data_IF_551808471749
#
_entry.id   IF_551808471749
#
_cell.length_a   1.000
_cell.length_b   1.000
_cell.length_c   1.000
_cell.angle_alpha   90.00
_cell.angle_beta   90.00
_cell.angle_gamma   90.00
#
_symmetry.space_group_name_H-M   'P 1'
#
loop_
_entity.id
_entity.type
_entity.pdbx_description
1 polymer ?
#
# COMPACT_ATOMS: atom_id res chain seq x y z
N UNK A 1 -14.77 31.51 48.62
CA UNK A 1 -13.80 30.68 48.68
C UNK A 1 -14.60 29.73 47.84
N UNK A 2 -14.97 29.51 46.67
CA UNK A 2 -16.08 28.45 45.61
C UNK A 2 -14.52 27.41 45.06
N UNK A 3 -14.43 26.59 45.80
CA UNK A 3 -13.81 25.56 45.51
C UNK A 3 -14.50 24.37 44.33
N UNK A 4 -14.09 24.80 43.26
CA UNK A 4 -14.15 24.42 42.23
C UNK A 4 -13.22 23.00 42.11
N UNK A 5 -14.08 21.66 42.51
CA UNK A 5 -13.95 20.11 42.16
C UNK A 5 -13.90 20.16 40.97
N UNK A 6 -12.78 20.39 40.24
CA UNK A 6 -11.96 19.47 39.42
C UNK A 6 -12.37 18.24 38.92
N UNK A 7 -13.82 17.58 38.04
CA UNK A 7 -13.68 16.23 38.04
C UNK A 7 -12.63 16.05 37.05
N UNK A 8 -11.47 14.49 37.48
CA UNK A 8 -10.74 14.13 36.57
C UNK A 8 -11.72 12.79 35.58
N UNK A 9 -11.11 13.53 34.05
CA UNK A 9 -11.52 12.73 33.55
C UNK A 9 -11.17 10.94 33.60
N UNK A 10 -12.59 10.27 33.61
CA UNK A 10 -12.91 8.76 34.01
C UNK A 10 -12.16 8.37 32.75
N UNK A 11 -10.81 7.65 33.72
CA UNK A 11 -9.76 6.89 33.17
C UNK A 11 -10.02 5.59 32.29
N UNK A 12 -11.17 4.96 32.41
CA UNK A 12 -11.95 3.81 31.82
C UNK A 12 -12.71 3.59 30.86
N UNK A 13 -12.74 4.73 29.94
CA UNK A 13 -13.65 5.00 29.25
C UNK A 13 -13.32 3.75 28.33
N UNK A 14 -11.86 3.51 27.77
CA UNK A 14 -11.62 2.99 26.50
C UNK A 14 -11.72 1.21 27.24
N UNK A 15 -11.76 0.90 27.98
CA UNK A 15 -12.18 -0.60 28.94
C UNK A 15 -13.57 -1.00 28.44
N UNK A 16 -14.38 0.20 28.67
CA UNK A 16 -16.16 0.47 28.82
C UNK A 16 -16.15 -0.20 27.45
N UNK A 17 -15.76 0.51 26.39
CA UNK A 17 -15.89 1.00 24.90
C UNK A 17 -15.73 -0.20 24.40
N UNK A 18 -13.90 -1.47 24.75
CA UNK A 18 -13.75 -2.61 24.46
C UNK A 18 -14.67 -3.56 24.28
N UNK A 19 -15.17 -3.48 25.65
CA UNK A 19 -16.21 -4.41 26.59
C UNK A 19 -17.39 -4.27 25.76
N UNK A 20 -18.13 -3.53 25.55
CA UNK A 20 -19.14 -2.94 24.78
C UNK A 20 -19.23 -3.69 23.29
N UNK A 21 -17.78 -3.63 22.57
CA UNK A 21 -17.71 -3.89 21.37
C UNK A 21 -17.77 -5.78 21.43
N UNK A 22 -17.16 -6.19 22.00
CA UNK A 22 -16.73 -8.10 22.53
C UNK A 22 -18.46 -7.99 22.52
N UNK A 23 -19.15 -7.38 23.29
CA UNK A 23 -20.50 -8.13 23.75
C UNK A 23 -21.18 -7.95 22.47
N UNK A 24 -21.27 -7.18 21.50
CA UNK A 24 -21.78 -7.47 20.23
C UNK A 24 -21.11 -7.69 19.63
N UNK A 25 -19.77 -8.17 19.20
CA UNK A 25 -19.82 -9.09 18.49
C UNK A 25 -20.07 -10.68 19.15
N UNK A 26 -20.16 -10.80 20.05
CA UNK A 26 -20.60 -12.32 20.63
C UNK A 26 -21.93 -12.37 20.46
N UNK A 27 -22.81 -11.21 20.19
CA UNK A 27 -24.41 -10.91 20.21
C UNK A 27 -24.40 -11.00 18.56
N UNK A 28 -23.30 -11.11 17.07
CA UNK A 28 -24.24 -10.73 15.82
C UNK A 28 -24.07 -11.97 14.99
N UNK A 29 -23.97 -13.45 15.97
CA UNK A 29 -24.18 -14.74 15.46
C UNK A 29 -22.89 -14.54 13.91
N UNK A 30 -21.72 -14.25 14.29
CA UNK A 30 -20.88 -14.51 12.82
C UNK A 30 -20.18 -15.58 13.97
N UNK A 31 -19.31 -16.10 13.40
CA UNK A 31 -18.58 -17.40 13.64
C UNK A 31 -17.54 -16.62 13.40
N UNK A 32 -16.78 -16.89 15.16
CA UNK A 32 -15.42 -16.29 15.29
C UNK A 32 -14.73 -17.59 15.78
N UNK A 33 -14.06 -17.61 16.66
CA UNK A 33 -12.84 -18.25 17.65
C UNK A 33 -12.18 -17.38 18.29
N UNK A 34 -12.59 -17.02 19.83
CA UNK A 34 -11.63 -16.32 20.99
C UNK A 34 -10.44 -16.82 20.78
N UNK A 35 -9.36 -15.37 20.71
CA UNK A 35 -7.70 -15.64 21.03
C UNK A 35 -7.50 -14.97 21.96
N UNK A 36 -6.30 -15.36 22.87
CA UNK A 36 -5.48 -14.44 23.31
C UNK A 36 -4.14 -13.84 23.11
N UNK A 37 -4.03 -12.82 23.67
CA UNK A 37 -2.96 -12.31 22.83
C UNK A 37 -1.34 -13.26 23.61
N UNK A 38 -1.24 -13.61 25.04
CA UNK A 38 -0.08 -14.58 25.34
C UNK A 38 -0.18 -16.21 24.67
N UNK A 39 -1.57 -16.36 24.05
CA UNK A 39 -1.46 -17.62 23.20
C UNK A 39 -0.83 -17.25 21.90
N UNK A 40 -0.99 -16.23 21.34
CA UNK A 40 -0.60 -15.75 20.15
C UNK A 40 0.82 -15.77 20.02
N UNK A 41 1.07 -14.94 20.92
CA UNK A 41 2.91 -15.05 21.45
C UNK A 41 3.59 -16.11 21.43
N UNK A 42 2.84 -17.08 22.20
CA UNK A 42 3.70 -18.22 21.99
C UNK A 42 3.33 -19.33 20.90
N UNK A 43 2.21 -19.07 19.98
CA UNK A 43 2.35 -19.74 18.84
C UNK A 43 3.21 -19.10 18.05
N UNK A 44 3.46 -17.43 17.87
CA UNK A 44 4.26 -16.97 17.12
C UNK A 44 5.92 -17.47 17.34
N UNK A 45 6.51 -18.02 18.74
CA UNK A 45 7.67 -17.84 19.00
C UNK A 45 7.99 -19.04 19.16
N UNK A 46 7.30 -20.01 19.75
CA UNK A 46 7.50 -21.39 20.18
C UNK A 46 6.93 -22.28 18.95
N UNK A 47 6.03 -22.05 18.10
CA UNK A 47 5.55 -22.94 17.01
C UNK A 47 6.22 -22.24 15.56
N UNK A 48 6.28 -21.36 15.65
CA UNK A 48 6.46 -20.84 14.26
C UNK A 48 7.24 -20.11 14.23
N UNK A 49 8.25 -20.05 15.02
CA UNK A 49 9.66 -19.33 14.97
C UNK A 49 9.54 -17.96 13.96
N UNK A 50 8.55 -16.88 14.45
CA UNK A 50 8.63 -15.65 13.89
C UNK A 50 9.01 -15.06 14.67
N UNK A 51 9.15 -13.85 13.90
CA UNK A 51 9.67 -12.20 14.51
C UNK A 51 8.55 -11.53 14.73
N UNK A 52 8.37 -10.52 15.87
CA UNK A 52 7.20 -10.17 16.57
C UNK A 52 6.79 -8.89 15.27
N UNK A 53 5.93 -9.09 14.06
CA UNK A 53 5.72 -7.63 13.33
C UNK A 53 3.81 -8.39 13.33
N UNK A 54 3.41 -7.12 12.88
CA UNK A 54 1.55 -7.49 12.75
C UNK A 54 1.29 -8.11 11.95
N UNK A 55 1.63 -8.62 10.84
CA UNK A 55 1.31 -9.45 10.14
C UNK A 55 1.99 -10.72 10.57
N UNK A 56 2.99 -11.33 11.21
CA UNK A 56 3.29 -12.71 11.75
C UNK A 56 2.03 -12.28 12.71
N UNK A 57 1.83 -11.80 13.56
CA UNK A 57 1.00 -12.01 14.54
C UNK A 57 -0.32 -12.20 13.91
N UNK A 58 -1.08 -11.99 12.74
CA UNK A 58 -2.44 -12.24 12.09
C UNK A 58 -2.16 -13.41 11.71
N UNK A 59 -0.69 -14.15 11.00
CA UNK A 59 -0.77 -15.67 10.75
C UNK A 59 -0.53 -16.79 11.53
N UNK A 60 -0.20 -15.90 13.02
CA UNK A 60 -0.34 -16.91 14.41
C UNK A 60 -1.83 -17.33 14.97
N UNK A 61 -2.08 -15.85 14.53
CA UNK A 61 -4.04 -16.25 14.92
C UNK A 61 -4.62 -17.23 13.46
N UNK A 62 -4.37 -17.56 12.84
CA UNK A 62 -4.94 -18.25 11.69
C UNK A 62 -4.74 -19.32 11.29
N UNK A 63 -2.97 -19.56 11.23
CA UNK A 63 -2.33 -20.96 11.17
C UNK A 63 -2.96 -21.66 12.20
N UNK A 64 -3.15 -22.91 12.52
CA UNK A 64 -2.93 -24.31 13.00
C UNK A 64 -1.71 -25.26 13.12
N UNK A 65 -1.39 -25.80 14.20
CA UNK A 65 -0.29 -26.66 14.90
C UNK A 65 0.28 -27.52 13.75
N UNK A 66 -0.55 -28.32 13.00
CA UNK A 66 -0.30 -28.94 11.43
C UNK A 66 0.50 -28.23 10.46
N UNK A 67 0.11 -26.80 10.01
CA UNK A 67 0.69 -25.83 9.07
C UNK A 67 2.17 -25.77 8.80
N UNK A 68 2.68 -25.65 7.77
CA UNK A 68 3.88 -25.27 7.18
C UNK A 68 4.22 -23.48 6.75
N UNK A 69 4.36 -22.93 7.39
CA UNK A 69 4.01 -21.59 6.93
C UNK A 69 5.35 -21.26 6.14
N UNK A 70 5.56 -21.04 5.09
CA UNK A 70 6.68 -20.62 4.00
C UNK A 70 6.58 -19.26 4.30
N UNK A 71 6.84 -18.19 4.00
CA UNK A 71 7.12 -16.87 4.15
C UNK A 71 7.83 -16.66 2.80
N UNK A 72 6.79 -15.89 2.16
CA UNK A 72 7.52 -15.49 1.05
C UNK A 72 8.02 -13.94 0.77
N UNK A 73 9.16 -13.53 0.17
CA UNK A 73 9.39 -12.54 -0.10
C UNK A 73 8.89 -11.36 -0.22
N UNK A 74 8.10 -11.95 -1.34
CA UNK A 74 6.87 -11.10 -2.13
C UNK A 74 5.78 -10.59 -1.61
N UNK A 75 5.96 -9.07 -1.31
CA UNK A 75 4.99 -8.09 -0.37
C UNK A 75 4.10 -7.37 -1.41
N UNK A 76 2.81 -7.74 -1.51
CA UNK A 76 2.14 -6.51 -1.99
C UNK A 76 1.91 -5.53 -1.26
N UNK A 77 2.30 -4.24 -1.71
CA UNK A 77 1.62 -3.17 -1.37
C UNK A 77 0.58 -1.96 -1.78
N UNK A 78 -0.35 -1.69 -1.24
CA UNK A 78 -1.56 -1.10 -1.44
C UNK A 78 -1.06 0.12 -1.00
N UNK A 79 -1.69 1.45 -2.24
CA UNK A 79 -1.49 2.80 -2.08
C UNK A 79 -2.82 3.24 -2.79
N UNK A 80 -3.83 3.77 -1.15
CA UNK A 80 -4.82 4.64 -1.87
C UNK A 80 -5.03 6.34 -2.08
N UNK A 81 -5.10 6.65 -3.72
CA UNK A 81 -4.89 7.59 -4.68
C UNK A 81 -6.33 8.73 -4.86
N UNK A 82 -6.42 9.81 -4.84
CA UNK A 82 -7.44 10.24 -5.65
C UNK A 82 -8.04 9.79 -6.67
N UNK A 83 -9.10 9.71 -6.94
CA UNK A 83 -10.18 9.43 -8.40
C UNK A 83 -9.74 10.64 -9.69
N UNK A 84 -8.99 11.79 -8.82
CA UNK A 84 -8.44 12.15 -10.17
C UNK A 84 -8.26 13.40 -9.87
N UNK A 85 -7.24 14.50 -10.64
CA UNK A 85 -7.03 15.64 -10.05
C UNK A 85 -8.44 16.62 -10.74
N UNK A 86 -9.01 17.40 -9.68
CA UNK A 86 -10.29 18.63 -9.77
C UNK A 86 -10.09 19.32 -10.00
N UNK A 87 -8.56 19.78 -10.17
CA UNK A 87 -7.91 21.46 -10.09
C UNK A 87 -8.25 21.33 -12.06
N UNK A 88 -9.21 21.92 -12.20
CA UNK A 88 -9.88 22.86 -13.96
C UNK A 88 -9.03 23.86 -14.36
N UNK A 89 -8.32 24.88 -13.68
CA UNK A 89 -7.46 25.86 -14.01
C UNK A 89 -6.49 25.95 -13.56
N UNK A 90 -4.88 27.05 -14.00
CA UNK A 90 -3.84 27.04 -13.36
C UNK A 90 -3.68 28.73 -13.89
N UNK A 91 -2.11 28.75 -13.43
CA UNK A 91 -2.03 30.30 -13.46
C UNK A 91 -2.31 31.29 -12.61
N UNK A 92 -1.92 32.51 -12.76
CA UNK A 92 -1.68 33.75 -11.68
C UNK A 92 -2.97 33.93 -11.28
N UNK A 93 -4.19 34.46 -12.36
CA UNK A 93 -5.60 34.40 -12.39
C UNK A 93 -6.44 33.19 -13.04
N UNK A 94 -6.16 31.94 -13.10
CA UNK A 94 -6.58 30.76 -13.50
C UNK A 94 -6.71 31.22 -14.78
N UNK A 95 -5.67 31.74 -15.66
CA UNK A 95 -6.35 32.15 -16.90
C UNK A 95 -6.20 30.83 -17.93
N UNK A 96 -5.49 29.98 -17.56
CA UNK A 96 -5.04 28.76 -18.37
C UNK A 96 -5.80 27.57 -17.82
N UNK A 97 -6.39 26.91 -18.97
CA UNK A 97 -7.11 25.53 -19.03
C UNK A 97 -6.57 24.43 -19.19
N UNK A 98 -6.88 23.62 -17.34
CA UNK A 98 -5.98 22.53 -17.52
C UNK A 98 -6.73 21.65 -18.59
N UNK A 99 -5.99 20.75 -19.32
CA UNK A 99 -6.58 19.81 -20.12
C UNK A 99 -7.13 18.21 -19.21
N UNK A 100 -8.35 18.68 -19.15
CA UNK A 100 -9.20 16.93 -18.46
C UNK A 100 -8.86 15.59 -19.39
N UNK A 101 -9.09 14.74 -18.74
CA UNK A 101 -9.28 13.10 -19.26
C UNK A 101 -8.20 12.52 -20.35
N UNK A 102 -8.16 11.76 -21.20
CA UNK A 102 -7.19 10.78 -21.80
C UNK A 102 -5.99 11.84 -22.38
N UNK A 103 -4.71 11.61 -21.98
CA UNK A 103 -3.91 12.18 -22.87
C UNK A 103 -3.36 11.04 -24.19
N UNK A 104 -3.37 10.74 -25.25
CA UNK A 104 -2.82 9.85 -25.73
C UNK A 104 -3.45 8.42 -25.42
N UNK A 105 -4.24 8.39 -24.89
CA UNK A 105 -5.24 7.49 -24.07
C UNK A 105 -4.45 6.76 -23.03
N UNK A 106 -3.71 7.72 -22.42
CA UNK A 106 -2.99 7.19 -21.16
C UNK A 106 -3.97 8.46 -19.67
N UNK A 107 -4.12 7.91 -19.02
CA UNK A 107 -4.28 8.58 -17.15
C UNK A 107 -3.26 8.51 -16.75
N UNK A 108 -3.28 9.51 -15.39
CA UNK A 108 -2.83 9.56 -14.03
C UNK A 108 -2.85 7.94 -13.56
N UNK A 109 -1.62 7.59 -13.11
CA UNK A 109 -2.25 6.32 -12.20
C UNK A 109 -2.56 5.48 -13.37
N UNK A 110 -2.51 5.19 -14.36
CA UNK A 110 -2.34 4.21 -15.10
C UNK A 110 -1.17 3.35 -15.20
N UNK A 111 -1.36 2.05 -14.87
CA UNK A 111 0.10 1.05 -15.07
C UNK A 111 0.89 1.04 -16.30
N UNK A 112 1.87 1.26 -16.84
CA UNK A 112 2.31 1.11 -18.21
C UNK A 112 3.84 0.12 -17.85
N UNK A 113 4.29 -0.20 -19.12
CA UNK A 113 5.09 -1.14 -19.41
C UNK A 113 5.99 -0.43 -20.49
N UNK A 114 7.09 -0.27 -20.25
CA UNK A 114 8.01 0.88 -21.13
C UNK A 114 9.44 0.53 -21.20
N UNK A 115 10.32 0.95 -22.08
CA UNK A 115 11.41 0.53 -22.36
C UNK A 115 12.13 0.91 -21.60
N UNK A 116 11.37 2.05 -20.11
CA UNK A 116 12.31 2.68 -18.74
C UNK A 116 11.90 2.02 -18.07
N UNK A 117 11.38 0.35 -17.54
CA UNK A 117 10.69 -0.18 -16.63
C UNK A 117 8.95 0.45 -16.44
N UNK A 118 8.47 -0.85 -15.58
CA UNK A 118 7.33 -0.76 -15.16
C UNK A 118 6.66 0.42 -14.25
N UNK A 119 6.11 1.25 -14.45
CA UNK A 119 5.29 2.18 -13.36
C UNK A 119 4.22 2.79 -13.57
N UNK A 120 3.66 3.86 -12.97
CA UNK A 120 2.12 4.36 -12.61
C UNK A 120 2.41 5.64 -13.24
N UNK A 121 1.60 5.99 -14.56
CA UNK A 121 1.88 7.23 -14.88
C UNK A 121 2.03 8.82 -14.03
N UNK A 122 2.39 9.25 -13.88
CA UNK A 122 3.00 10.67 -12.56
C UNK A 122 2.03 11.69 -13.29
N UNK A 123 3.05 12.26 -14.45
CA UNK A 123 2.81 13.44 -15.10
C UNK A 123 3.00 13.43 -16.73
N UNK A 124 2.09 13.91 -17.08
CA UNK A 124 1.41 14.26 -18.84
C UNK A 124 1.87 15.41 -19.29
N UNK A 125 2.87 15.62 -20.62
CA UNK A 125 2.54 16.45 -21.20
C UNK A 125 2.04 16.02 -22.61
N UNK A 126 1.56 17.62 -23.31
CA UNK A 126 0.78 17.49 -24.32
C UNK A 126 1.57 17.38 -25.69
N UNK A 127 2.90 16.90 -25.41
CA UNK A 127 3.93 16.87 -26.54
C UNK A 127 4.07 15.17 -26.78
N UNK A 128 2.99 14.64 -25.54
CA UNK A 128 3.16 12.92 -25.37
C UNK A 128 4.24 12.62 -24.53
N UNK A 129 4.97 13.25 -23.97
CA UNK A 129 5.60 12.80 -22.81
C UNK A 129 5.26 12.42 -21.83
N UNK A 130 5.61 11.75 -21.13
CA UNK A 130 5.01 11.58 -19.79
C UNK A 130 6.02 10.80 -18.97
N UNK A 131 5.99 11.11 -17.51
CA UNK A 131 6.77 10.61 -16.16
C UNK A 131 6.18 9.38 -15.35
N UNK A 132 7.10 8.17 -15.43
CA UNK A 132 6.39 7.37 -14.26
C UNK A 132 7.16 6.94 -13.03
N UNK A 133 6.58 7.10 -12.30
CA UNK A 133 6.80 6.20 -10.46
C UNK A 133 6.65 5.77 -10.43
N UNK A 134 6.80 4.55 -9.40
CA UNK A 134 6.76 3.63 -8.46
C UNK A 134 5.41 4.02 -7.49
N UNK A 135 4.80 2.74 -6.96
CA UNK A 135 3.60 2.91 -5.68
C UNK A 135 3.80 4.18 -4.65
N UNK A 136 4.75 4.49 -4.26
CA UNK A 136 5.32 5.51 -3.46
C UNK A 136 5.11 6.94 -4.14
N UNK A 137 5.12 6.90 -5.26
CA UNK A 137 5.36 8.26 -6.05
C UNK A 137 7.01 8.64 -6.15
N UNK A 138 7.85 7.76 -6.12
CA UNK A 138 9.58 8.38 -6.27
C UNK A 138 9.33 7.95 -8.08
N UNK A 139 9.93 8.82 -8.39
CA UNK A 139 10.41 9.32 -9.98
C UNK A 139 11.56 7.42 -10.53
N UNK A 140 10.86 6.85 -11.45
CA UNK A 140 11.43 5.95 -12.14
C UNK A 140 11.91 6.65 -13.23
N UNK A 141 11.37 7.67 -14.25
CA UNK A 141 11.84 8.51 -15.11
C UNK A 141 10.93 9.73 -15.30
N UNK A 142 11.52 10.59 -15.69
CA UNK A 142 10.74 12.00 -15.79
C UNK A 142 10.12 12.22 -17.25
N UNK A 143 10.89 11.35 -18.10
CA UNK A 143 10.19 10.99 -20.26
C UNK A 143 10.66 10.05 -20.51
N UNK A 144 9.32 9.56 -20.81
CA UNK A 144 8.72 8.49 -21.65
C UNK A 144 8.18 9.05 -22.55
N UNK A 145 8.43 8.17 -24.38
CA UNK A 145 7.76 8.66 -25.03
C UNK A 145 6.56 7.48 -25.11
N UNK A 146 4.94 8.18 -25.47
CA UNK A 146 3.75 7.29 -25.50
C UNK A 146 3.93 6.88 -26.95
N UNK A 147 4.22 7.21 -27.82
CA UNK A 147 4.75 6.52 -29.34
C UNK A 147 5.41 5.46 -29.32
N UNK A 148 6.71 5.53 -28.53
CA UNK A 148 7.77 4.54 -28.23
C UNK A 148 6.84 3.17 -27.67
N UNK A 149 7.53 2.24 -27.95
CA UNK A 149 7.76 0.98 -26.69
C UNK A 149 6.55 1.57 -25.66
N UNK A 150 5.24 1.52 -25.64
CA UNK A 150 4.71 1.89 -24.74
C UNK A 150 3.33 1.34 -24.76
N UNK A 151 3.28 0.16 -23.33
CA UNK A 151 2.04 -0.74 -23.41
C UNK A 151 1.63 -0.42 -21.82
N UNK A 152 0.21 -0.39 -22.16
CA UNK A 152 -0.74 -0.14 -21.34
C UNK A 152 -1.29 -1.84 -20.10
N UNK A 153 -0.45 -1.58 -19.10
CA UNK A 153 -0.74 -2.95 -18.32
C UNK A 153 -2.28 -2.96 -17.25
N UNK A 154 -2.80 -1.92 -16.55
CA UNK A 154 -4.16 -1.86 -16.24
C UNK A 154 -4.39 -0.21 -16.39
N UNK A 155 -5.61 0.19 -16.39
CA UNK A 155 -6.57 1.11 -16.28
C UNK A 155 -6.35 1.86 -14.52
N UNK A 156 -6.40 2.71 -14.76
CA UNK A 156 -5.77 3.81 -13.60
C UNK A 156 -7.37 3.02 -12.72
N UNK A 157 -6.71 2.78 -11.04
CA UNK A 157 -7.56 2.99 -9.67
C UNK A 157 -7.78 3.60 -9.17
N UNK A 158 -8.41 3.85 -8.40
CA UNK A 158 -8.08 4.93 -6.79
C UNK A 158 -7.59 3.86 -5.92
N UNK A 159 -7.26 2.21 -6.14
CA UNK A 159 -6.30 1.42 -5.14
C UNK A 159 -5.21 1.20 -6.22
N UNK A 160 -4.22 1.22 -5.90
CA UNK A 160 -2.71 1.30 -6.52
C UNK A 160 -1.97 0.23 -5.97
N UNK A 161 -1.45 -1.03 -6.74
CA UNK A 161 -0.89 -2.67 -6.15
C UNK A 161 0.43 -2.45 -6.69
N UNK A 162 1.34 -2.83 -6.30
CA UNK A 162 2.54 -3.30 -6.81
C UNK A 162 3.21 -4.38 -5.61
N UNK A 163 3.49 -5.10 -6.41
CA UNK A 163 4.00 -6.46 -5.82
C UNK A 163 6.09 -6.20 -5.75
N UNK A 164 6.45 -6.23 -5.30
CA UNK A 164 7.89 -6.19 -4.47
C UNK A 164 8.53 -7.10 -3.70
N UNK A 165 9.94 -7.55 -4.00
CA UNK A 165 10.34 -8.10 -3.46
C UNK A 165 11.04 -7.25 -2.37
N UNK A 166 11.23 -7.89 -0.81
CA UNK A 166 11.91 -7.80 0.57
C UNK A 166 13.35 -8.50 0.20
N UNK A 167 14.05 -7.67 -0.04
CA UNK A 167 15.68 -7.76 0.67
C UNK A 167 15.92 -7.94 1.71
N UNK A 168 16.19 -9.00 2.43
CA UNK A 168 16.35 -9.05 3.66
C UNK A 168 17.27 -8.48 4.63
N UNK A 169 18.61 -7.31 3.53
CA UNK A 169 19.54 -6.70 4.07
C UNK A 169 19.77 -5.73 4.85
N UNK A 170 18.43 -5.21 5.50
CA UNK A 170 18.82 -3.80 6.46
C UNK A 170 17.04 -3.88 7.44
N UNK A 171 17.38 -3.64 8.42
CA UNK A 171 16.08 -3.25 9.38
C UNK A 171 15.28 -2.22 8.72
N UNK A 172 15.92 -1.09 7.69
CA UNK A 172 15.35 0.09 7.06
C UNK A 172 14.93 -0.61 5.97
N UNK A 173 13.31 -0.55 6.17
CA UNK A 173 12.61 -0.86 4.37
C UNK A 173 13.11 0.21 3.63
N UNK A 174 14.32 -0.19 2.87
CA UNK A 174 14.83 0.51 1.67
C UNK A 174 14.35 -0.41 0.56
N UNK A 175 12.96 -0.05 -0.25
CA UNK A 175 12.53 -0.97 -1.38
C UNK A 175 13.30 -0.27 -2.27
N UNK A 176 14.52 -1.27 -3.14
CA UNK A 176 15.31 -1.27 -4.30
C UNK A 176 14.16 -2.33 -5.66
N UNK A 177 13.82 -1.94 -6.66
CA UNK A 177 13.30 -1.94 -7.32
C UNK A 177 13.68 -3.61 -8.43
N UNK A 178 13.54 -4.37 -8.72
CA UNK A 178 14.14 -5.46 -9.50
C UNK A 178 14.50 -4.87 -10.94
N UNK A 179 15.92 -4.81 -10.75
CA UNK A 179 16.41 -4.37 -11.97
C UNK A 179 16.70 -5.51 -13.35
N UNK A 180 16.66 -5.21 -14.16
CA UNK A 180 16.38 -5.96 -15.18
C UNK A 180 17.20 -7.23 -15.63
N UNK A 181 16.61 -8.22 -15.93
CA UNK A 181 17.65 -9.53 -16.18
C UNK A 181 18.19 -8.82 -17.29
N UNK A 182 19.76 -8.85 -17.47
CA UNK A 182 20.21 -8.98 -19.13
C UNK A 182 20.13 -10.71 -19.05
N UNK A 183 19.60 -10.80 -20.45
CA UNK A 183 19.88 -11.88 -21.08
C UNK A 183 21.23 -12.23 -20.96
N UNK A 184 21.95 -12.43 -20.37
CA UNK A 184 23.63 -13.04 -20.99
C UNK A 184 23.52 -13.91 -22.14
N UNK A 185 23.89 -13.32 -23.33
CA UNK A 185 24.51 -14.18 -24.43
C UNK A 185 25.88 -14.81 -24.51
N UNK A 186 25.63 -16.12 -24.34
CA UNK A 186 27.12 -16.93 -24.67
C UNK A 186 27.40 -17.04 -25.47
N UNK A 187 28.36 -17.17 -26.36
CA UNK A 187 29.37 -17.53 -27.62
C UNK A 187 29.71 -18.69 -26.73
#
# INVERSE_FOLDING_TARGET
MENSNSQEANQNKHATEIGIIKSQIRKSGWSFAETFGYETKYRREQVLKLIKTHYFDAVAICCRDDQNVEVEDSVFLKRNVSKGDYQQRTGKRSEKKIPTGKLFGLRKFDLVKTSKGIGFVKGKRSSGFFAISDLFGNKISDSVNVKKKCRRLSARSTTLVQMVQMTHSSPTCHFRQAGNVEEGVSC
#
